data_IF_002642749115
#
_entry.id   IF_002642749115
#
_cell.length_a   1.000
_cell.length_b   1.000
_cell.length_c   1.000
_cell.angle_alpha   90.00
_cell.angle_beta   90.00
_cell.angle_gamma   90.00
#
_symmetry.space_group_name_H-M   'P 1'
#
loop_
_entity.id
_entity.type
_entity.pdbx_description
1 polymer ?
#
# COMPACT_ATOMS: atom_id res chain seq x y z
N UNK A 1 -17.70 -19.74 3.79
CA UNK A 1 -17.20 -18.39 4.36
C UNK A 1 -15.95 -17.89 3.43
N UNK A 2 -16.34 -16.62 2.86
CA UNK A 2 -15.26 -16.46 1.77
C UNK A 2 -13.78 -15.60 2.74
N UNK A 3 -12.24 -16.47 2.23
CA UNK A 3 -11.68 -15.99 3.15
C UNK A 3 -11.19 -14.55 2.11
N UNK A 4 -11.11 -13.25 3.03
CA UNK A 4 -10.72 -12.16 2.94
C UNK A 4 -9.03 -11.84 2.27
N UNK A 5 -8.48 -11.07 1.59
CA UNK A 5 -7.09 -11.04 0.89
C UNK A 5 -6.98 -9.40 0.85
N UNK A 6 -5.79 -9.14 1.71
CA UNK A 6 -5.54 -7.88 1.56
C UNK A 6 -4.26 -7.79 0.74
N UNK A 7 -4.44 -6.58 -0.06
CA UNK A 7 -2.79 -6.48 -0.90
C UNK A 7 -2.47 -5.33 -0.61
N UNK A 8 -0.72 -4.65 -0.54
CA UNK A 8 -0.26 -3.70 0.25
C UNK A 8 -0.90 -2.35 0.09
N UNK A 9 -1.65 -2.44 -0.89
CA UNK A 9 -2.70 -0.67 -0.80
C UNK A 9 -3.98 -0.66 0.19
N UNK A 10 -4.53 -1.82 1.00
CA UNK A 10 -5.21 -2.26 1.67
C UNK A 10 -4.73 -1.75 3.15
N UNK A 11 -3.37 -2.61 3.67
CA UNK A 11 -2.65 -2.57 4.19
C UNK A 11 -1.52 -0.99 4.52
N UNK A 12 -0.97 -0.69 3.90
CA UNK A 12 -0.30 0.57 4.15
C UNK A 12 -1.07 1.93 3.71
N UNK A 13 -0.56 2.78 4.82
CA UNK A 13 -0.55 4.52 4.21
C UNK A 13 0.03 4.93 2.93
N UNK A 14 -0.74 5.41 2.47
CA UNK A 14 -0.05 6.08 0.77
C UNK A 14 -0.27 7.28 0.84
N UNK A 15 0.93 8.36 1.29
CA UNK A 15 0.88 9.81 0.96
C UNK A 15 -0.16 10.17 -0.55
N UNK A 16 -0.61 11.53 -0.40
CA UNK A 16 -0.85 11.92 -1.67
C UNK A 16 0.32 12.07 -2.27
N UNK A 17 0.11 12.21 -3.93
CA UNK A 17 1.32 13.02 -4.38
C UNK A 17 0.55 14.32 -5.06
N UNK A 18 0.82 15.04 -5.07
CA UNK A 18 -0.05 16.37 -6.00
C UNK A 18 0.28 16.23 -7.35
N UNK A 19 -0.55 16.21 -8.38
CA UNK A 19 -0.63 15.84 -9.59
C UNK A 19 0.34 17.43 -10.13
N UNK A 20 1.42 16.72 -11.18
CA UNK A 20 1.88 17.63 -11.87
C UNK A 20 1.80 17.98 -13.17
N UNK A 21 1.75 18.94 -13.60
CA UNK A 21 0.96 19.64 -14.62
C UNK A 21 2.15 19.62 -15.68
N UNK A 22 1.91 18.87 -16.77
CA UNK A 22 3.06 19.39 -17.78
C UNK A 22 2.07 20.01 -19.16
N UNK A 23 3.01 20.99 -19.29
CA UNK A 23 2.48 22.12 -20.48
C UNK A 23 3.37 21.28 -21.59
N UNK A 24 2.77 21.47 -22.78
CA UNK A 24 3.20 21.38 -24.28
C UNK A 24 3.61 22.87 -24.54
N UNK A 25 4.96 22.97 -24.94
CA UNK A 25 5.55 23.86 -25.53
C UNK A 25 5.60 24.11 -27.13
N UNK A 26 4.78 23.38 -28.23
CA UNK A 26 4.90 23.07 -29.35
C UNK A 26 4.08 22.09 -29.62
N UNK A 27 3.80 22.41 -31.16
CA UNK A 27 2.73 21.56 -31.95
C UNK A 27 1.18 22.34 -32.26
N UNK A 28 0.80 21.25 -32.42
CA UNK A 28 -0.54 21.21 -32.75
C UNK A 28 -1.69 21.47 -31.29
N UNK A 29 -0.74 20.66 -30.19
CA UNK A 29 -0.89 20.94 -28.71
C UNK A 29 -0.19 21.87 -28.18
N UNK A 30 0.24 23.09 -28.63
CA UNK A 30 0.71 24.22 -27.89
C UNK A 30 -0.35 24.72 -27.14
N UNK A 31 -0.12 25.13 -25.39
CA UNK A 31 -0.89 25.64 -24.84
C UNK A 31 -1.56 24.68 -24.04
N UNK A 32 -2.27 23.38 -24.51
CA UNK A 32 -2.75 22.39 -23.57
C UNK A 32 -1.65 22.08 -22.56
N UNK A 33 -2.74 21.82 -21.40
CA UNK A 33 -2.02 21.65 -20.21
C UNK A 33 -2.31 20.22 -19.51
N UNK A 34 -1.63 18.92 -19.26
CA UNK A 34 -2.03 17.76 -19.13
C UNK A 34 -1.79 17.90 -17.49
N UNK A 35 -2.53 17.19 -16.61
CA UNK A 35 -2.53 16.85 -15.62
C UNK A 35 -2.33 15.59 -15.35
N UNK A 36 -0.79 15.07 -14.96
CA UNK A 36 -0.49 13.83 -14.99
C UNK A 36 -0.15 13.44 -13.42
N UNK A 37 -0.75 12.21 -12.78
CA UNK A 37 0.18 11.31 -11.86
C UNK A 37 -0.69 11.81 -10.24
N UNK A 38 -1.83 12.41 -10.07
CA UNK A 38 -2.42 13.05 -8.72
C UNK A 38 -2.75 11.62 -8.56
N UNK A 39 -2.58 11.45 -7.25
CA UNK A 39 -3.10 10.16 -6.05
C UNK A 39 -3.50 10.70 -4.87
N UNK A 40 -4.85 10.68 -4.14
CA UNK A 40 -5.39 10.75 -2.83
C UNK A 40 -4.81 9.72 -1.92
N UNK A 41 -4.16 10.50 -0.65
CA UNK A 41 -4.08 9.87 0.23
C UNK A 41 -5.00 8.60 1.02
N UNK A 42 -4.35 7.60 1.11
CA UNK A 42 -5.40 6.59 1.57
C UNK A 42 -4.73 5.91 2.96
N UNK A 43 -5.25 5.82 3.85
CA UNK A 43 -4.90 5.34 5.28
C UNK A 43 -5.36 3.63 5.27
N UNK A 44 -4.44 3.10 5.06
CA UNK A 44 -4.44 1.40 5.12
C UNK A 44 -4.53 1.08 6.62
N UNK A 45 -4.90 -0.20 6.76
CA UNK A 45 -5.31 -0.82 8.25
C UNK A 45 -4.40 -0.61 9.28
N UNK A 46 -3.16 -0.99 8.81
CA UNK A 46 -2.20 -1.04 10.04
C UNK A 46 -1.05 0.68 10.50
N UNK A 47 -1.55 1.72 8.97
CA UNK A 47 -1.27 2.77 9.18
C UNK A 47 0.36 3.29 8.97
N UNK A 48 1.01 1.99 8.71
CA UNK A 48 2.64 2.88 8.57
C UNK A 48 2.71 2.87 6.69
N UNK A 49 3.84 2.82 6.36
CA UNK A 49 4.10 3.26 4.70
C UNK A 49 4.67 1.90 4.10
N UNK A 50 4.45 1.52 3.08
CA UNK A 50 4.73 1.03 2.17
C UNK A 50 5.87 0.14 2.34
N UNK A 51 7.08 1.08 2.32
CA UNK A 51 8.46 1.06 2.61
C UNK A 51 8.71 -0.21 4.00
N UNK A 52 8.03 0.42 4.80
CA UNK A 52 7.80 -0.18 6.31
C UNK A 52 7.34 -1.37 6.66
N UNK A 53 6.27 -1.63 5.97
CA UNK A 53 5.35 -3.25 5.78
C UNK A 53 6.97 -3.92 5.49
N UNK A 54 7.38 -3.43 4.04
CA UNK A 54 8.11 -4.47 3.04
C UNK A 54 9.79 -5.16 4.50
N UNK A 55 9.77 -3.84 4.65
CA UNK A 55 10.83 -3.66 5.71
C UNK A 55 10.46 -5.06 6.80
N UNK A 56 9.75 -5.29 7.71
CA UNK A 56 9.04 -5.63 8.95
C UNK A 56 8.75 -6.84 8.02
N UNK A 57 8.56 -7.61 6.84
CA UNK A 57 8.34 -8.71 5.82
C UNK A 57 9.52 -8.98 5.83
N UNK A 58 10.69 -8.30 5.36
CA UNK A 58 11.70 -8.92 5.24
C UNK A 58 12.54 -9.16 6.62
N UNK A 59 12.43 -8.79 7.58
CA UNK A 59 12.70 -8.69 9.34
C UNK A 59 11.81 -10.56 10.20
N UNK A 60 10.81 -10.63 9.08
CA UNK A 60 10.16 -11.39 9.52
C UNK A 60 9.19 -11.28 10.84
N UNK A 61 9.15 -9.86 10.80
CA UNK A 61 8.10 -9.61 11.91
C UNK A 61 6.39 -9.06 11.62
N UNK A 62 6.25 -9.39 10.36
CA UNK A 62 5.07 -9.52 9.63
C UNK A 62 4.73 -10.24 8.84
N UNK A 63 3.70 -11.35 8.95
CA UNK A 63 3.41 -12.34 7.83
C UNK A 63 3.92 -12.27 6.15
N UNK A 64 4.50 -13.41 5.93
CA UNK A 64 4.68 -13.71 4.67
C UNK A 64 3.93 -13.15 3.46
N UNK A 65 3.67 -12.54 2.48
CA UNK A 65 2.80 -12.58 1.60
C UNK A 65 2.52 -13.84 0.47
N UNK A 66 1.45 -13.91 0.03
CA UNK A 66 1.30 -15.01 -0.89
C UNK A 66 1.26 -14.52 -2.41
N UNK A 67 2.03 -15.12 -3.00
CA UNK A 67 2.09 -14.75 -4.95
C UNK A 67 0.85 -15.52 -5.12
N UNK A 68 -0.17 -14.95 -5.77
CA UNK A 68 -0.72 -15.37 -6.68
C UNK A 68 -0.59 -15.66 -7.98
N UNK A 69 -0.09 -14.41 -8.57
CA UNK A 69 0.69 -14.52 -9.99
C UNK A 69 1.94 -13.47 -10.04
N UNK A 70 2.79 -13.20 -11.12
CA UNK A 70 4.13 -13.02 -10.79
C UNK A 70 3.45 -11.20 -10.46
N UNK A 71 2.87 -11.17 -10.80
CA UNK A 71 2.24 -9.04 -10.29
C UNK A 71 1.29 -9.26 -8.78
N UNK A 72 0.63 -10.24 -8.72
CA UNK A 72 0.07 -10.44 -7.36
C UNK A 72 0.42 -10.48 -6.54
N UNK A 73 0.51 -9.66 -5.35
CA UNK A 73 0.85 -10.71 -3.97
C UNK A 73 -0.14 -10.01 -2.60
N UNK A 74 -0.54 -10.86 -2.09
CA UNK A 74 -1.87 -10.42 -1.26
C UNK A 74 -1.38 -11.14 0.42
N UNK A 75 -1.70 -10.68 1.33
CA UNK A 75 -2.08 -11.62 2.85
C UNK A 75 -3.55 -11.99 3.15
N UNK A 76 -3.30 -12.87 3.84
CA UNK A 76 -4.67 -13.69 4.23
C UNK A 76 -4.98 -12.29 5.61
N UNK A 77 -6.37 -12.18 5.98
CA UNK A 77 -7.32 -12.14 6.66
C UNK A 77 -6.58 -12.25 8.41
N UNK A 78 -6.83 -13.81 8.26
CA UNK A 78 -6.25 -14.53 9.37
C UNK A 78 -5.09 -14.18 9.91
N UNK A 79 -3.93 -14.14 9.23
CA UNK A 79 -3.00 -13.95 9.36
C UNK A 79 -2.95 -12.57 9.72
N UNK A 80 -3.09 -11.40 9.01
CA UNK A 80 -2.92 -10.39 9.49
C UNK A 80 -3.71 -10.07 10.95
N UNK A 81 -4.33 -10.23 11.36
CA UNK A 81 -5.79 -10.95 12.49
C UNK A 81 -4.55 -11.31 14.04
N UNK A 82 -4.14 -12.45 13.37
CA UNK A 82 -3.25 -13.25 14.54
C UNK A 82 -1.93 -12.41 14.83
N UNK A 83 -1.32 -12.00 13.78
CA UNK A 83 -0.39 -10.86 13.92
C UNK A 83 -0.78 -9.43 14.71
N UNK A 84 -2.11 -8.92 14.48
CA UNK A 84 -2.39 -7.99 15.52
C UNK A 84 -2.60 -8.26 16.87
N UNK A 85 -3.00 -9.30 17.11
CA UNK A 85 -2.98 -10.22 18.40
C UNK A 85 -1.95 -10.54 19.33
N UNK A 86 -0.78 -10.46 18.25
CA UNK A 86 0.56 -10.78 18.94
C UNK A 86 1.08 -9.65 19.61
N UNK A 87 0.88 -8.58 18.49
CA UNK A 87 1.93 -6.89 19.13
C UNK A 87 0.86 -6.39 19.98
N UNK A 88 -0.57 -6.52 20.33
CA UNK A 88 -1.40 -6.43 21.54
C UNK A 88 -1.24 -6.94 22.64
N UNK A 89 -0.88 -8.30 22.71
CA UNK A 89 -0.31 -9.08 23.84
C UNK A 89 0.67 -8.60 24.63
N UNK A 90 1.87 -7.88 23.64
CA UNK A 90 3.17 -7.23 24.16
C UNK A 90 2.90 -6.53 24.76
N UNK A 91 2.04 -5.11 24.76
CA UNK A 91 1.85 -4.27 24.93
C UNK A 91 1.18 -4.35 26.87
N UNK A 92 0.77 -5.23 27.36
CA UNK A 92 0.44 -5.86 28.55
C UNK A 92 1.70 -6.10 29.68
N UNK A 93 2.92 -5.60 29.46
CA UNK A 93 3.87 -5.67 30.24
C UNK A 93 4.41 -4.67 31.26
#
# INVERSE_FOLDING_TARGET
MTEQFYRMKDLANIPERPARTHMYKSGINKGKVRVIGARQASKGLIGVSEKTLWEWVRKGEFPQPIRLSPTITVWRASDIAEWMKQKDRSIEV
#
